data_IF_884263923902
#
_entry.id   IF_884263923902
#
_cell.length_a   1.000
_cell.length_b   1.000
_cell.length_c   1.000
_cell.angle_alpha   90.00
_cell.angle_beta   90.00
_cell.angle_gamma   90.00
#
_symmetry.space_group_name_H-M   'P 1'
#
loop_
_entity.id
_entity.type
_entity.pdbx_description
1 polymer ?
#
# COMPACT_ATOMS: atom_id res chain seq x y z
N UNK A 1 21.79 -19.62 -17.79
CA UNK A 1 20.70 -19.95 -16.78
C UNK A 1 19.52 -18.84 -18.02
N UNK A 2 18.32 -19.67 -18.64
CA UNK A 2 17.19 -18.98 -19.50
C UNK A 2 16.99 -17.70 -18.63
N UNK A 3 16.53 -16.60 -19.51
CA UNK A 3 15.42 -15.82 -19.10
C UNK A 3 14.61 -15.98 -18.88
N UNK A 4 13.27 -15.52 -18.18
CA UNK A 4 11.83 -16.16 -17.69
C UNK A 4 10.65 -15.85 -18.91
N UNK A 5 10.04 -16.24 -18.64
CA UNK A 5 9.32 -15.94 -20.10
C UNK A 5 8.23 -14.28 -20.12
N UNK A 6 8.56 -13.54 -20.67
CA UNK A 6 7.78 -12.66 -20.47
C UNK A 6 6.44 -12.25 -21.12
N UNK A 7 6.35 -13.29 -21.82
CA UNK A 7 5.16 -13.36 -22.84
C UNK A 7 3.77 -13.47 -21.53
N UNK A 8 4.21 -13.76 -20.38
CA UNK A 8 3.05 -13.86 -19.43
C UNK A 8 2.52 -12.40 -19.20
N UNK A 9 3.24 -11.47 -19.39
CA UNK A 9 2.87 -10.38 -19.28
C UNK A 9 1.43 -9.88 -19.73
N UNK A 10 0.96 -10.41 -21.03
CA UNK A 10 0.02 -10.20 -21.77
C UNK A 10 -1.43 -10.47 -21.01
N UNK A 11 -0.77 -11.36 -20.68
CA UNK A 11 -2.15 -12.42 -19.52
C UNK A 11 -2.27 -12.19 -18.48
N UNK A 12 -1.54 -10.81 -18.10
CA UNK A 12 -1.27 -10.77 -16.29
C UNK A 12 -2.92 -10.17 -16.12
N UNK A 13 -3.11 -11.44 -14.78
CA UNK A 13 -4.38 -10.79 -14.48
C UNK A 13 -4.20 -10.66 -12.63
N UNK A 14 -4.21 -9.22 -12.59
CA UNK A 14 -4.16 -8.17 -11.57
C UNK A 14 -4.45 -9.62 -9.94
N UNK A 15 -4.27 -9.74 -9.18
CA UNK A 15 -4.41 -10.45 -7.46
C UNK A 15 -5.67 -9.21 -7.15
N UNK A 16 -7.02 -9.82 -7.20
CA UNK A 16 -8.04 -9.24 -6.50
C UNK A 16 -8.33 -9.24 -5.31
N UNK A 17 -8.54 -8.77 -4.59
CA UNK A 17 -9.36 -8.57 -2.88
C UNK A 17 -10.07 -9.35 -2.87
N UNK A 18 -10.66 -10.45 -2.39
CA UNK A 18 -11.85 -10.92 -2.04
C UNK A 18 -12.66 -9.79 -0.81
N UNK A 19 -13.99 -9.57 -1.15
CA UNK A 19 -14.88 -8.52 -0.71
C UNK A 19 -15.60 -9.69 0.42
N UNK A 20 -16.16 -9.62 1.69
CA UNK A 20 -17.58 -9.83 2.21
C UNK A 20 -18.02 -9.00 2.65
N UNK A 21 -19.64 -9.04 2.27
CA UNK A 21 -20.59 -8.23 2.50
C UNK A 21 -21.87 -8.48 3.57
N UNK A 22 -22.62 -7.99 4.12
CA UNK A 22 -23.51 -8.37 4.82
C UNK A 22 -24.87 -8.10 4.06
N UNK A 23 -25.85 -8.58 4.16
CA UNK A 23 -27.28 -8.90 3.50
C UNK A 23 -27.73 -7.28 2.85
N UNK A 24 -26.98 -6.16 3.49
CA UNK A 24 -27.64 -4.47 3.34
C UNK A 24 -26.16 -4.35 2.37
N UNK A 25 -25.51 -4.71 2.16
CA UNK A 25 -24.10 -4.80 1.06
C UNK A 25 -23.09 -4.12 1.99
N UNK A 26 -22.93 -3.67 2.91
CA UNK A 26 -22.03 -3.26 3.91
C UNK A 26 -20.91 -3.82 3.98
N UNK A 27 -19.35 -3.44 3.33
CA UNK A 27 -18.62 -4.20 4.00
C UNK A 27 -17.90 -5.31 5.06
N UNK A 28 -18.13 -6.28 5.32
CA UNK A 28 -17.77 -7.12 6.60
C UNK A 28 -16.06 -7.05 6.69
N UNK A 29 -15.55 -8.04 5.71
CA UNK A 29 -14.07 -7.93 5.59
C UNK A 29 -13.20 -7.81 4.43
N UNK A 30 -12.72 -8.33 4.27
CA UNK A 30 -11.33 -7.93 2.55
C UNK A 30 -10.27 -9.02 3.11
N UNK A 31 -10.22 -9.86 2.21
CA UNK A 31 -9.15 -11.02 2.24
C UNK A 31 -8.12 -10.66 1.14
N UNK A 32 -7.07 -10.48 1.07
CA UNK A 32 -6.34 -10.61 -0.07
C UNK A 32 -4.58 -10.94 1.01
N UNK A 33 -3.46 -11.72 0.22
CA UNK A 33 -2.54 -11.59 0.47
C UNK A 33 -1.90 -10.13 0.04
N UNK A 34 -1.53 -9.12 -0.80
CA UNK A 34 -1.40 -8.02 -1.50
C UNK A 34 -3.02 -7.03 -1.35
N UNK A 35 -2.78 -5.60 -0.93
CA UNK A 35 -3.70 -4.82 -0.90
C UNK A 35 -3.58 -4.44 -2.76
N UNK A 36 -4.54 -4.59 -3.43
CA UNK A 36 -4.20 -3.89 -5.16
C UNK A 36 -5.58 -3.66 -5.49
N UNK A 37 -5.85 -2.68 -6.62
CA UNK A 37 -6.93 -2.32 -7.39
C UNK A 37 -6.26 -2.07 -8.46
N UNK A 38 -6.70 -3.05 -9.24
CA UNK A 38 -6.32 -2.47 -10.96
C UNK A 38 -7.21 -1.07 -11.22
N UNK A 39 -6.38 -0.60 -12.12
CA UNK A 39 -7.02 0.96 -12.65
C UNK A 39 -6.35 0.40 -14.18
N UNK A 40 -7.22 0.74 -15.06
CA UNK A 40 -6.80 0.87 -16.34
C UNK A 40 -5.88 2.07 -16.70
N UNK A 41 -4.71 2.06 -17.11
CA UNK A 41 -4.03 2.92 -17.60
C UNK A 41 -4.91 4.41 -18.31
N UNK A 42 -5.92 4.01 -19.14
CA UNK A 42 -6.67 5.14 -19.75
C UNK A 42 -7.69 5.68 -18.28
N UNK A 43 -7.77 5.49 -17.21
CA UNK A 43 -8.30 6.09 -15.81
C UNK A 43 -7.81 6.52 -14.90
N UNK A 44 -6.31 6.08 -14.86
CA UNK A 44 -5.56 6.70 -14.25
C UNK A 44 -5.31 8.18 -14.80
N UNK A 45 -5.55 9.57 -13.93
CA UNK A 45 -5.24 10.32 -14.21
C UNK A 45 -4.02 11.60 -14.88
N UNK A 46 -3.93 12.15 -15.79
CA UNK A 46 -2.22 12.46 -16.44
C UNK A 46 -1.67 12.85 -15.73
N UNK A 47 -1.67 13.81 -14.27
CA UNK A 47 -1.06 14.20 -13.79
C UNK A 47 -0.06 12.89 -12.46
N UNK A 48 -1.18 12.48 -12.75
CA UNK A 48 -0.20 11.40 -11.44
C UNK A 48 1.12 10.18 -12.57
N UNK A 49 0.21 10.18 -13.36
CA UNK A 49 1.12 9.80 -14.49
C UNK A 49 2.21 10.67 -14.77
N UNK A 50 2.62 11.37 -14.71
CA UNK A 50 3.51 12.39 -14.80
C UNK A 50 4.10 12.78 -13.93
N UNK A 51 3.69 12.88 -12.49
CA UNK A 51 4.22 12.68 -11.12
C UNK A 51 5.18 11.59 -11.14
N UNK A 52 4.82 10.13 -10.74
CA UNK A 52 5.61 8.92 -11.73
C UNK A 52 6.79 9.39 -12.54
N UNK A 53 6.69 9.60 -13.47
CA UNK A 53 7.24 9.43 -14.84
C UNK A 53 9.17 10.82 -14.54
N UNK A 54 8.16 11.67 -13.63
CA UNK A 54 8.82 12.52 -13.43
C UNK A 54 10.03 12.20 -11.90
N UNK A 55 9.64 11.43 -11.27
CA UNK A 55 10.32 10.71 -9.96
C UNK A 55 11.37 9.83 -10.50
N UNK A 56 10.85 8.87 -11.22
CA UNK A 56 11.56 7.78 -11.75
C UNK A 56 12.23 7.60 -12.94
N UNK A 57 11.28 7.82 -14.03
CA UNK A 57 12.22 8.15 -15.89
C UNK A 57 11.32 9.07 -16.92
N UNK A 58 12.07 10.18 -16.59
CA UNK A 58 11.26 11.53 -17.14
C UNK A 58 11.45 11.03 -18.74
N UNK A 59 12.30 10.67 -19.27
CA UNK A 59 12.20 9.70 -20.41
C UNK A 59 11.76 8.70 -21.00
N UNK A 60 11.00 7.72 -20.17
CA UNK A 60 10.20 6.61 -20.53
C UNK A 60 9.54 6.70 -22.05
N UNK A 61 8.60 7.57 -22.42
CA UNK A 61 8.52 7.07 -23.77
C UNK A 61 9.52 7.68 -25.01
N UNK A 62 10.65 7.86 -24.88
CA UNK A 62 11.56 8.43 -25.59
C UNK A 62 12.59 6.93 -25.69
N UNK A 63 12.80 6.52 -24.92
CA UNK A 63 13.96 5.09 -24.82
C UNK A 63 13.14 4.00 -24.92
N UNK A 64 14.25 2.65 -25.45
CA UNK A 64 13.73 1.35 -25.34
C UNK A 64 13.83 0.47 -24.50
N UNK A 65 13.81 0.46 -23.12
CA UNK A 65 13.33 -0.27 -21.77
C UNK A 65 14.86 -0.08 -21.31
N UNK A 66 15.64 0.79 -21.98
CA UNK A 66 16.92 1.41 -21.29
C UNK A 66 17.20 2.76 -21.42
N UNK A 67 17.01 3.49 -20.53
CA UNK A 67 17.62 4.80 -21.21
C UNK A 67 19.36 5.18 -20.72
N UNK A 68 20.27 5.13 -21.86
CA UNK A 68 21.25 5.02 -21.42
C UNK A 68 21.86 6.45 -21.31
N UNK A 69 21.75 7.92 -21.70
CA UNK A 69 21.70 9.14 -21.54
C UNK A 69 21.64 9.24 -20.22
N UNK A 70 20.52 8.59 -19.60
CA UNK A 70 19.88 8.82 -17.98
C UNK A 70 21.30 7.97 -17.63
N UNK A 71 21.79 7.10 -17.79
CA UNK A 71 22.55 6.39 -17.55
C UNK A 71 24.02 6.73 -16.85
N UNK A 72 24.27 7.65 -18.51
CA UNK A 72 25.46 8.62 -18.04
C UNK A 72 25.58 9.47 -17.04
N UNK A 73 24.07 10.18 -17.54
CA UNK A 73 24.28 11.37 -16.18
C UNK A 73 24.36 11.34 -14.69
N UNK A 74 23.53 9.99 -14.71
CA UNK A 74 23.77 9.81 -13.27
C UNK A 74 25.00 8.75 -13.08
N UNK A 75 26.28 7.96 -13.41
CA UNK A 75 27.30 7.80 -13.66
C UNK A 75 28.14 9.72 -13.28
N UNK A 76 27.90 10.46 -13.68
CA UNK A 76 28.60 11.65 -13.75
C UNK A 76 28.37 12.26 -12.27
N UNK A 77 26.87 12.17 -11.83
CA UNK A 77 26.28 12.74 -10.78
C UNK A 77 27.14 12.01 -9.43
N UNK A 78 26.99 10.77 -9.34
CA UNK A 78 27.58 9.68 -8.44
C UNK A 78 28.99 9.99 -8.76
N UNK A 79 29.73 10.15 -9.52
CA UNK A 79 31.50 11.14 -9.58
C UNK A 79 31.69 11.80 -8.65
N UNK A 80 30.84 13.42 -9.35
CA UNK A 80 30.44 14.11 -8.41
C UNK A 80 30.74 14.55 -7.05
N UNK A 81 29.23 12.86 -6.61
CA UNK A 81 29.04 13.34 -5.01
C UNK A 81 29.81 12.12 -4.52
N UNK A 82 31.11 11.81 -5.09
CA UNK A 82 31.81 10.89 -4.27
C UNK A 82 32.08 11.66 -3.42
N UNK A 83 32.11 10.91 -1.87
CA UNK A 83 32.96 11.36 -0.58
C UNK A 83 32.04 12.57 0.06
N UNK A 84 31.02 12.93 -0.53
CA UNK A 84 30.04 13.75 -0.15
C UNK A 84 28.43 13.02 0.84
N UNK A 85 28.95 11.79 1.19
CA UNK A 85 27.62 11.22 2.04
C UNK A 85 26.23 11.14 1.32
N UNK A 86 26.44 11.76 0.02
CA UNK A 86 25.11 12.08 -0.57
C UNK A 86 24.96 10.54 -1.08
N UNK A 87 23.88 9.75 -1.30
CA UNK A 87 23.36 8.55 -1.57
C UNK A 87 23.46 8.49 -3.41
N UNK A 88 23.87 7.56 -3.87
CA UNK A 88 24.08 7.15 -5.47
C UNK A 88 22.46 7.79 -5.79
N UNK A 89 22.29 8.22 -7.14
CA UNK A 89 21.78 8.03 -8.54
C UNK A 89 21.51 7.28 -8.95
N UNK A 90 20.15 6.49 -8.78
CA UNK A 90 19.67 5.54 -9.38
C UNK A 90 19.40 5.82 -11.15
N UNK A 91 19.61 5.20 -11.71
CA UNK A 91 19.25 5.57 -13.58
C UNK A 91 18.31 3.72 -13.72
N UNK A 92 17.78 3.33 -13.25
CA UNK A 92 16.43 1.72 -13.37
C UNK A 92 15.60 2.50 -14.38
N UNK A 93 15.09 2.31 -15.59
CA UNK A 93 14.02 2.43 -15.84
C UNK A 93 12.71 2.20 -15.79
N UNK A 94 11.15 2.71 -15.86
CA UNK A 94 10.23 1.85 -15.25
C UNK A 94 10.04 0.49 -15.75
N UNK A 95 10.30 0.24 -17.16
CA UNK A 95 9.99 -1.21 -17.50
C UNK A 95 11.60 -1.85 -17.28
N UNK A 96 12.65 -1.51 -16.44
CA UNK A 96 13.39 -2.01 -15.65
C UNK A 96 13.11 -2.82 -14.38
N UNK A 97 12.13 -2.17 -14.19
CA UNK A 97 11.46 -1.87 -12.72
C UNK A 97 10.07 -2.95 -13.04
N UNK A 98 9.45 -3.20 -14.15
CA UNK A 98 8.54 -4.07 -14.34
C UNK A 98 9.01 -4.92 -14.03
N UNK A 99 10.37 -5.73 -15.02
CA UNK A 99 10.90 -6.79 -15.14
C UNK A 99 11.63 -6.98 -14.27
N UNK A 100 11.97 -6.58 -12.93
CA UNK A 100 12.72 -6.70 -11.78
C UNK A 100 11.29 -7.76 -10.63
N UNK A 101 10.04 -7.13 -10.47
CA UNK A 101 8.89 -6.79 -9.98
C UNK A 101 8.22 -7.94 -10.45
N UNK A 102 7.75 -8.63 -11.51
CA UNK A 102 7.47 -9.77 -12.50
C UNK A 102 8.29 -11.12 -12.30
N UNK A 103 9.54 -10.72 -12.63
CA UNK A 103 10.63 -11.92 -13.09
C UNK A 103 11.58 -12.12 -12.57
N UNK A 104 12.22 -11.13 -11.58
CA UNK A 104 13.42 -11.43 -10.57
C UNK A 104 13.40 -11.52 -9.45
N UNK A 105 13.99 -12.49 -8.37
CA UNK A 105 14.07 -12.26 -6.69
C UNK A 105 14.61 -11.13 -6.46
N UNK A 106 14.50 -11.17 -5.13
CA UNK A 106 14.84 -9.85 -4.32
C UNK A 106 16.31 -9.16 -4.24
N UNK A 107 16.96 -10.34 -4.44
CA UNK A 107 18.84 -10.78 -4.21
C UNK A 107 19.42 -9.76 -5.50
N UNK A 108 20.25 -8.88 -4.41
CA UNK A 108 21.10 -7.97 -4.94
C UNK A 108 22.01 -8.44 -5.63
N UNK A 109 21.74 -9.03 -7.20
CA UNK A 109 23.80 -9.84 -7.86
C UNK A 109 23.78 -8.42 -9.29
N UNK A 110 24.89 -8.68 -9.30
CA UNK A 110 25.24 -8.14 -10.56
C UNK A 110 24.73 -8.74 -12.24
N UNK A 111 24.42 -9.85 -12.10
CA UNK A 111 23.54 -11.17 -12.96
C UNK A 111 22.22 -10.65 -12.61
N UNK A 112 21.47 -9.97 -11.62
CA UNK A 112 20.46 -9.89 -11.68
C UNK A 112 20.07 -8.35 -12.77
N UNK A 113 20.94 -7.74 -12.66
CA UNK A 113 21.18 -6.01 -13.35
C UNK A 113 20.96 -6.36 -14.59
N UNK A 114 22.44 -7.32 -15.00
CA UNK A 114 22.06 -7.75 -16.76
C UNK A 114 20.85 -8.05 -16.97
N UNK A 115 20.15 -9.19 -16.34
CA UNK A 115 18.64 -9.55 -17.02
C UNK A 115 17.75 -8.94 -16.90
N UNK A 116 17.93 -7.81 -15.51
CA UNK A 116 16.60 -6.76 -15.65
C UNK A 116 16.93 -6.17 -17.60
N UNK A 117 18.13 -5.65 -17.54
CA UNK A 117 18.36 -5.01 -18.86
C UNK A 117 17.97 -5.91 -20.11
N UNK A 118 18.05 -6.88 -20.10
CA UNK A 118 17.73 -7.85 -20.99
C UNK A 118 16.01 -7.75 -21.16
N UNK A 119 16.16 -8.44 -20.29
CA UNK A 119 14.10 -8.61 -19.99
C UNK A 119 13.21 -7.08 -20.37
N UNK A 120 14.01 -5.92 -19.69
CA UNK A 120 13.02 -4.89 -20.38
C UNK A 120 12.99 -4.48 -21.83
N UNK A 121 14.70 -4.79 -22.56
CA UNK A 121 14.48 -4.66 -23.75
C UNK A 121 13.68 -5.28 -24.38
N UNK A 122 13.54 -6.81 -24.21
CA UNK A 122 12.27 -7.61 -24.72
C UNK A 122 10.95 -7.05 -24.43
N UNK A 123 10.73 -6.58 -23.09
CA UNK A 123 8.99 -6.03 -22.69
C UNK A 123 8.62 -5.01 -24.07
N UNK A 124 9.51 -4.20 -24.07
CA UNK A 124 9.63 -3.50 -25.06
C UNK A 124 9.31 -3.45 -26.24
N UNK A 125 10.06 -4.80 -27.19
CA UNK A 125 10.07 -5.10 -28.10
C UNK A 125 8.41 -5.93 -28.73
N UNK A 126 7.58 -5.77 -27.31
CA UNK A 126 5.91 -6.82 -27.43
C UNK A 126 5.07 -6.49 -27.25
N UNK A 127 5.30 -5.00 -26.01
CA UNK A 127 4.23 -4.39 -25.21
C UNK A 127 4.59 -3.11 -25.85
N UNK A 128 3.57 -2.22 -25.84
CA UNK A 128 3.46 -0.66 -26.06
C UNK A 128 3.76 0.00 -24.36
N UNK A 129 4.25 1.18 -24.80
CA UNK A 129 4.45 1.90 -23.84
C UNK A 129 3.41 2.00 -22.93
N UNK A 130 2.19 2.28 -23.25
CA UNK A 130 1.01 2.26 -22.03
C UNK A 130 0.70 0.87 -21.13
N UNK A 131 0.85 -0.03 -21.74
CA UNK A 131 0.59 -1.11 -21.31
C UNK A 131 1.79 -1.35 -20.43
N UNK A 132 3.56 -1.37 -20.69
CA UNK A 132 3.78 -1.50 -19.41
C UNK A 132 3.95 -0.42 -18.60
N UNK A 133 3.56 0.84 -18.77
CA UNK A 133 3.11 1.75 -17.63
C UNK A 133 1.96 1.17 -16.94
N UNK A 134 0.71 0.39 -17.29
CA UNK A 134 -0.39 0.47 -16.52
C UNK A 134 0.32 -0.76 -15.96
N UNK A 135 0.96 -1.80 -16.22
CA UNK A 135 1.86 -2.79 -15.30
C UNK A 135 2.59 -2.26 -14.34
N UNK A 136 3.27 -1.02 -14.48
CA UNK A 136 3.58 -0.69 -13.80
C UNK A 136 3.11 0.58 -12.72
N UNK A 137 2.05 0.99 -12.48
CA UNK A 137 1.37 1.46 -11.99
C UNK A 137 0.37 0.84 -11.12
N UNK A 138 0.12 -0.41 -11.18
CA UNK A 138 -0.62 -1.74 -11.13
C UNK A 138 0.22 -2.61 -10.04
N UNK A 139 1.68 -2.81 -10.16
CA UNK A 139 2.15 -3.37 -9.43
C UNK A 139 3.36 -2.81 -8.75
N UNK A 140 3.51 -1.23 -8.59
CA UNK A 140 4.66 -0.96 -7.80
C UNK A 140 4.29 -0.76 -6.82
N UNK A 141 5.20 -1.54 -5.64
CA UNK A 141 5.06 -1.58 -3.98
C UNK A 141 4.88 -0.10 -3.19
N UNK A 142 4.58 0.68 -2.91
CA UNK A 142 4.30 1.87 -2.78
C UNK A 142 3.98 1.79 -0.83
N UNK A 143 4.58 0.87 0.23
CA UNK A 143 4.43 0.99 1.48
C UNK A 143 3.14 0.82 1.90
N UNK A 144 2.50 0.48 3.46
CA UNK A 144 1.71 0.45 3.96
C UNK A 144 1.00 -0.42 3.31
N UNK A 145 1.87 -2.18 3.21
CA UNK A 145 0.92 -3.08 2.36
C UNK A 145 -0.05 -2.87 0.71
N UNK A 146 0.45 -1.77 0.56
CA UNK A 146 -0.08 -1.43 -0.89
C UNK A 146 0.31 -1.41 -2.10
N UNK A 147 0.39 -1.99 -2.89
CA UNK A 147 0.40 -2.57 -4.45
C UNK A 147 -0.29 -1.93 -5.53
N UNK A 148 0.32 -0.88 -5.94
CA UNK A 148 -0.41 0.11 -7.29
C UNK A 148 -0.78 1.48 -6.13
N UNK A 149 -0.77 2.38 -7.50
CA UNK A 149 -1.28 4.11 -7.44
C UNK A 149 -2.66 3.87 -6.80
N UNK A 150 -3.24 3.07 -7.14
CA UNK A 150 -4.84 3.16 -6.41
C UNK A 150 -4.99 2.86 -5.18
N UNK A 151 -4.45 1.21 -4.69
CA UNK A 151 -4.55 0.81 -3.64
C UNK A 151 -3.98 2.08 -2.32
N UNK A 152 -2.63 2.78 -3.46
CA UNK A 152 -1.17 3.57 -2.17
C UNK A 152 -2.69 4.60 -1.96
N UNK A 153 -3.54 5.64 -2.74
CA UNK A 153 -4.26 6.48 -2.69
C UNK A 153 -5.31 6.06 -1.56
N UNK A 154 -5.93 5.49 -1.59
CA UNK A 154 -6.79 4.58 -0.57
C UNK A 154 -6.37 4.83 1.10
N UNK A 155 -4.67 4.02 1.16
CA UNK A 155 -4.00 3.81 1.93
C UNK A 155 -3.82 5.00 2.74
N UNK A 156 -3.20 5.40 1.77
CA UNK A 156 -2.64 7.19 2.42
C UNK A 156 -3.24 7.99 3.06
N UNK A 157 -4.60 8.32 1.80
CA UNK A 157 -5.55 9.53 2.01
C UNK A 157 -7.04 9.46 1.75
N UNK A 158 -7.28 7.98 1.90
CA UNK A 158 -8.87 7.56 1.90
C UNK A 158 -9.49 8.38 0.35
N UNK A 159 -8.72 8.08 -0.73
CA UNK A 159 -9.19 9.06 -2.03
C UNK A 159 -9.40 8.04 -2.69
N UNK A 160 -9.60 8.21 -4.20
CA UNK A 160 -9.48 7.49 -5.43
C UNK A 160 -8.74 8.87 -6.18
N UNK A 161 -7.85 8.32 -7.17
CA UNK A 161 -6.74 8.96 -7.68
C UNK A 161 -7.59 10.82 -8.45
N UNK A 162 -8.57 9.99 -9.12
CA UNK A 162 -9.11 11.64 -8.99
C UNK A 162 -9.34 12.88 -8.32
N UNK A 163 -9.11 12.26 -6.95
CA UNK A 163 -9.61 13.14 -5.53
C UNK A 163 -8.01 13.89 -5.26
N UNK A 164 -7.17 13.08 -5.12
CA UNK A 164 -5.56 13.53 -4.57
C UNK A 164 -5.68 15.09 -5.70
N UNK A 165 -4.62 15.71 -4.30
CA UNK A 165 -4.24 16.89 -4.54
C UNK A 165 -2.48 16.47 -5.29
N UNK A 166 -2.35 17.45 -5.97
CA UNK A 166 -0.91 17.66 -6.86
C UNK A 166 -0.03 17.50 -5.44
N UNK A 167 0.12 17.66 -4.55
CA UNK A 167 1.24 17.36 -3.53
C UNK A 167 0.79 15.94 -3.03
N UNK A 168 -0.09 15.27 -2.51
CA UNK A 168 -0.55 14.07 -2.82
C UNK A 168 -0.18 13.13 -3.28
N UNK A 169 -0.14 13.36 -4.83
CA UNK A 169 0.56 12.69 -6.33
C UNK A 169 1.95 12.49 -5.92
N UNK A 170 2.51 14.16 -5.87
CA UNK A 170 3.71 13.86 -5.78
C UNK A 170 4.37 12.95 -4.75
N UNK A 171 3.76 13.05 -3.81
CA UNK A 171 3.97 11.85 -2.72
C UNK A 171 4.33 10.48 -2.67
N UNK A 172 2.99 10.22 -3.46
CA UNK A 172 2.72 9.16 -4.20
C UNK A 172 4.19 8.48 -4.80
N UNK A 173 4.06 9.33 -6.00
CA UNK A 173 5.32 9.16 -6.62
C UNK A 173 6.73 9.02 -6.49
N UNK A 174 7.03 9.79 -5.15
CA UNK A 174 8.24 9.36 -4.37
C UNK A 174 8.84 8.55 -3.25
N UNK A 175 7.61 7.50 -3.27
CA UNK A 175 7.44 6.37 -2.63
C UNK A 175 8.38 5.05 -3.34
N UNK A 176 7.98 4.76 -4.33
CA UNK A 176 9.06 3.82 -5.33
C UNK A 176 10.64 3.48 -4.79
N UNK A 177 11.38 4.91 -4.41
CA UNK A 177 12.79 4.83 -4.21
C UNK A 177 12.94 4.01 -2.93
N UNK A 178 11.93 3.85 -2.07
CA UNK A 178 11.95 3.61 -0.68
C UNK A 178 10.85 3.77 0.02
N UNK A 179 9.91 2.97 0.26
CA UNK A 179 8.25 3.38 0.88
C UNK A 179 8.56 3.49 2.27
N UNK A 180 8.93 2.14 2.45
CA UNK A 180 9.48 2.24 4.45
C UNK A 180 10.24 3.45 4.92
N UNK A 181 10.89 4.05 3.96
CA UNK A 181 12.23 5.23 4.36
C UNK A 181 11.33 6.60 4.25
N UNK A 182 10.66 6.46 3.22
CA UNK A 182 9.52 7.61 3.20
C UNK A 182 8.06 7.55 3.73
N UNK A 183 8.22 6.35 5.05
CA UNK A 183 6.91 6.49 5.48
C UNK A 183 6.71 7.74 6.41
N UNK A 184 5.64 8.34 6.29
CA UNK A 184 5.33 9.85 7.17
C UNK A 184 5.05 9.51 8.43
N UNK A 185 4.42 8.61 8.85
CA UNK A 185 4.37 7.77 10.55
C UNK A 185 5.98 7.76 10.89
N UNK A 186 6.85 7.17 10.69
CA UNK A 186 8.20 7.17 10.88
C UNK A 186 9.05 8.24 10.43
N UNK A 187 9.05 9.14 9.62
CA UNK A 187 9.86 10.28 8.84
C UNK A 187 9.51 11.17 8.18
N UNK A 188 8.41 11.92 9.13
CA UNK A 188 7.48 13.25 7.84
C UNK A 188 8.49 14.15 7.01
N UNK A 189 9.16 14.29 7.96
CA UNK A 189 10.18 15.28 7.32
C UNK A 189 10.99 14.92 5.91
N UNK A 190 11.52 13.21 5.83
CA UNK A 190 11.94 12.57 5.01
C UNK A 190 11.22 12.57 3.43
N UNK A 191 9.61 12.22 4.28
CA UNK A 191 8.72 12.21 3.44
C UNK A 191 8.49 13.29 2.79
N UNK A 192 8.28 14.96 3.52
CA UNK A 192 7.63 15.90 2.97
C UNK A 192 9.10 16.26 2.00
N UNK A 193 10.74 15.82 2.50
CA UNK A 193 11.53 16.40 1.50
C UNK A 193 11.37 15.88 -0.07
N UNK A 194 11.14 14.42 0.32
CA UNK A 194 10.49 13.84 -1.13
C UNK A 194 9.52 13.92 -2.12
N UNK A 195 8.46 14.07 -1.29
CA UNK A 195 8.16 14.90 -2.20
C UNK A 195 7.85 16.01 -2.81
N UNK A 196 8.54 17.00 -2.68
CA UNK A 196 9.17 18.74 -2.32
C UNK A 196 9.79 17.88 -3.96
N UNK A 197 10.76 17.08 -3.45
CA UNK A 197 11.55 16.90 -4.35
C UNK A 197 11.40 16.41 -5.92
N UNK A 198 9.74 15.72 -5.78
CA UNK A 198 9.49 15.17 -6.71
C UNK A 198 8.39 16.54 -7.84
N UNK A 199 7.81 17.36 -6.66
CA UNK A 199 7.32 18.44 -7.21
C UNK A 199 8.36 19.12 -7.90
N UNK A 200 9.37 19.70 -7.56
CA UNK A 200 10.36 19.71 -8.37
C UNK A 200 10.72 19.64 -9.96
N UNK A 201 10.81 18.13 -9.97
CA UNK A 201 11.14 17.80 -10.89
C UNK A 201 10.02 17.91 -12.28
N UNK A 202 8.38 17.64 -11.55
CA UNK A 202 7.22 17.98 -12.20
C UNK A 202 7.82 19.03 -13.13
N UNK A 203 8.05 20.48 -12.20
CA UNK A 203 8.10 21.67 -12.65
C UNK A 203 9.14 21.68 -14.34
N UNK A 204 10.55 21.15 -13.72
CA UNK A 204 11.52 21.12 -14.77
C UNK A 204 11.30 20.41 -15.93
N UNK A 205 10.01 18.85 -15.74
CA UNK A 205 9.69 18.75 -17.09
C UNK A 205 8.80 19.08 -17.79
N UNK A 206 8.54 19.97 -17.06
CA UNK A 206 6.60 21.03 -17.41
C UNK A 206 5.91 20.45 -17.77
N UNK A 207 5.46 19.54 -16.83
CA UNK A 207 4.14 19.33 -16.19
C UNK A 207 3.36 20.37 -15.41
N UNK A 208 4.08 21.22 -14.71
CA UNK A 208 3.28 22.11 -13.84
C UNK A 208 3.69 23.58 -14.36
N UNK A 209 3.27 24.61 -13.28
CA UNK A 209 3.84 25.69 -13.33
C UNK A 209 4.63 25.87 -12.31
N UNK A 210 5.97 26.61 -11.88
CA UNK A 210 6.29 27.02 -10.69
C UNK A 210 5.43 27.41 -9.67
N UNK A 211 4.32 27.93 -9.75
CA UNK A 211 3.27 29.02 -8.96
C UNK A 211 2.86 27.28 -8.26
N UNK A 212 2.07 26.64 -9.12
CA UNK A 212 1.49 25.28 -8.40
C UNK A 212 2.69 24.41 -7.81
N UNK A 213 4.00 24.24 -8.02
CA UNK A 213 4.72 23.33 -7.42
C UNK A 213 5.03 24.33 -5.73
N UNK A 214 5.20 25.37 -5.98
CA UNK A 214 5.54 26.03 -4.93
C UNK A 214 4.07 25.99 -3.78
N UNK A 215 2.84 26.58 -4.58
CA UNK A 215 1.60 26.37 -3.88
C UNK A 215 1.94 24.68 -2.98
N UNK A 216 1.70 23.55 -3.90
CA UNK A 216 1.54 22.36 -3.51
C UNK A 216 2.64 21.82 -2.23
N UNK A 217 3.69 22.46 -2.61
CA UNK A 217 5.08 22.62 -1.30
C UNK A 217 4.31 23.12 0.08
N UNK A 218 3.49 23.78 -0.09
CA UNK A 218 2.99 24.68 1.19
C UNK A 218 1.86 23.53 1.70
N UNK A 219 1.34 22.61 0.91
CA UNK A 219 0.73 22.14 2.04
C UNK A 219 0.95 20.93 2.97
N UNK A 220 0.51 20.86 3.77
CA UNK A 220 0.90 19.90 4.93
C UNK A 220 0.79 18.67 3.84
N UNK A 221 1.53 17.30 4.54
CA UNK A 221 0.99 16.55 4.67
C UNK A 221 0.23 15.52 5.23
N UNK A 222 -0.84 15.13 4.70
CA UNK A 222 -1.71 14.69 6.10
C UNK A 222 -2.07 13.10 5.84
N UNK A 223 -1.76 12.12 6.14
CA UNK A 223 -2.15 10.53 5.29
C UNK A 223 -3.36 10.36 6.96
N UNK A 224 -4.28 9.68 5.97
CA UNK A 224 -5.35 9.23 7.39
C UNK A 224 -4.69 8.04 7.07
N UNK A 225 -4.87 7.45 8.67
CA UNK A 225 -4.54 5.85 8.52
C UNK A 225 -5.87 5.49 8.54
N UNK A 226 -6.15 4.61 7.14
CA UNK A 226 -7.81 3.69 6.93
C UNK A 226 -7.37 2.32 8.05
N UNK A 227 -7.93 2.91 9.03
CA UNK A 227 -8.48 1.76 10.09
C UNK A 227 -9.07 1.02 8.81
N UNK A 228 -9.07 -0.41 8.60
CA UNK A 228 -9.75 -1.21 7.86
C UNK A 228 -10.93 -1.97 9.13
N UNK A 229 -10.26 -1.74 10.41
CA UNK A 229 -11.49 -1.58 11.18
C UNK A 229 -12.75 -1.19 11.78
N UNK A 230 -12.86 0.13 10.48
CA UNK A 230 -14.19 0.30 10.30
C UNK A 230 -15.00 -0.68 9.39
N UNK A 231 -14.58 -1.77 9.11
CA UNK A 231 -15.07 -2.39 9.17
C UNK A 231 -16.21 -2.90 9.59
N UNK A 232 -17.46 -2.70 9.48
CA UNK A 232 -18.45 -2.80 9.93
C UNK A 232 -18.09 -3.92 11.13
N UNK A 233 -18.69 -3.66 12.58
CA UNK A 233 -18.84 -4.12 13.79
C UNK A 233 -17.69 -5.45 14.08
N UNK A 234 -18.34 -5.82 15.02
CA UNK A 234 -17.84 -7.01 15.99
C UNK A 234 -18.33 -8.09 15.53
N UNK A 235 -18.29 -8.77 14.34
CA UNK A 235 -18.49 -9.58 13.38
C UNK A 235 -17.44 -10.57 13.17
N UNK A 236 -16.01 -10.59 13.55
CA UNK A 236 -14.55 -11.36 13.56
C UNK A 236 -14.82 -12.65 13.83
N UNK A 237 -15.49 -13.31 14.49
CA UNK A 237 -15.89 -14.45 14.57
C UNK A 237 -16.92 -15.32 13.19
N UNK A 238 -17.72 -14.39 12.95
CA UNK A 238 -18.54 -14.90 11.99
C UNK A 238 -17.72 -14.68 10.29
N UNK A 239 -16.92 -13.42 10.57
CA UNK A 239 -15.76 -13.57 9.04
C UNK A 239 -15.05 -14.76 9.10
N UNK A 240 -14.59 -14.45 9.96
CA UNK A 240 -13.42 -15.97 10.00
C UNK A 240 -14.26 -17.32 9.68
N UNK A 241 -15.32 -17.66 10.37
CA UNK A 241 -15.88 -19.39 9.88
C UNK A 241 -15.96 -18.71 8.39
N UNK A 242 -17.11 -17.47 7.76
CA UNK A 242 -17.31 -17.32 6.71
C UNK A 242 -15.81 -17.79 5.66
N UNK A 243 -14.78 -17.14 6.35
CA UNK A 243 -13.65 -17.26 5.08
C UNK A 243 -13.33 -18.72 5.50
N UNK A 244 -13.60 -19.40 6.64
CA UNK A 244 -13.29 -20.79 6.37
C UNK A 244 -14.04 -21.60 5.71
N UNK A 245 -14.96 -21.49 5.44
CA UNK A 245 -15.89 -21.93 4.58
C UNK A 245 -16.02 -21.79 2.72
N UNK A 246 -15.35 -20.37 2.97
CA UNK A 246 -14.76 -20.08 1.43
C UNK A 246 -13.36 -20.77 1.34
N UNK A 247 -12.47 -20.58 2.08
CA UNK A 247 -11.32 -21.61 1.99
C UNK A 247 -11.56 -22.91 1.44
N UNK A 248 -12.12 -23.68 2.73
CA UNK A 248 -12.28 -25.18 2.08
C UNK A 248 -13.36 -25.16 0.94
N UNK A 249 -14.00 -24.11 0.40
CA UNK A 249 -15.05 -24.47 -1.06
C UNK A 249 -14.18 -24.02 -1.57
N UNK A 250 -13.42 -23.09 -1.96
CA UNK A 250 -12.27 -21.98 -3.22
C UNK A 250 -11.14 -22.84 -3.54
N UNK A 251 -10.07 -22.84 -2.23
CA UNK A 251 -8.86 -22.93 -1.59
C UNK A 251 -8.44 -21.56 -1.58
N UNK A 252 -7.45 -21.75 -0.98
CA UNK A 252 -6.72 -20.64 -0.54
C UNK A 252 -6.21 -19.60 -1.54
N UNK A 253 -6.07 -19.90 -2.43
CA UNK A 253 -5.42 -18.73 -3.63
C UNK A 253 -6.88 -18.10 -4.48
N UNK A 254 -7.78 -18.92 -4.09
CA UNK A 254 -9.32 -17.89 -4.72
C UNK A 254 -9.55 -17.23 -3.72
N UNK A 255 -9.26 -17.57 -2.63
CA UNK A 255 -9.45 -16.68 -1.19
C UNK A 255 -8.87 -15.05 -1.07
N UNK A 256 -8.16 -15.67 -1.32
CA UNK A 256 -7.18 -14.36 -1.10
C UNK A 256 -6.49 -13.63 -2.50
N UNK A 257 -6.35 -14.15 -3.66
CA UNK A 257 -5.88 -13.53 -5.30
C UNK A 257 -7.03 -13.68 -6.22
N UNK A 258 -8.47 -14.44 -6.17
CA UNK A 258 -9.36 -14.59 -6.79
C UNK A 258 -10.39 -13.31 -6.85
N UNK A 259 -10.82 -12.03 -6.04
CA UNK A 259 -10.81 -11.55 -6.11
C UNK A 259 -12.73 -12.29 -6.09
N UNK A 260 -13.12 -13.10 -4.94
CA UNK A 260 -14.74 -12.85 -4.67
C UNK A 260 -15.43 -12.12 -4.19
N UNK A 261 -16.30 -12.21 -4.43
CA UNK A 261 -17.28 -10.79 -3.99
C UNK A 261 -18.50 -11.89 -3.30
N UNK A 262 -18.49 -12.06 -1.91
CA UNK A 262 -19.02 -12.89 -0.90
C UNK A 262 -20.23 -11.83 -0.23
N UNK A 263 -21.10 -12.09 -0.72
CA UNK A 263 -22.49 -11.74 -0.03
C UNK A 263 -23.11 -12.65 0.82
N UNK A 264 -22.80 -12.70 2.44
CA UNK A 264 -23.66 -12.97 3.64
C UNK A 264 -25.07 -12.83 3.92
N UNK A 265 -25.46 -13.38 4.74
CA UNK A 265 -26.80 -13.46 5.28
C UNK A 265 -26.57 -12.57 7.14
N UNK A 266 -25.70 -12.29 7.15
CA UNK A 266 -25.33 -11.55 8.13
C UNK A 266 -26.12 -9.94 7.94
N UNK A 267 -27.16 -9.96 9.27
CA UNK A 267 -27.80 -8.84 9.46
C UNK A 267 -27.13 -7.75 11.00
N UNK A 268 -26.23 -6.38 9.95
CA UNK A 268 -25.50 -5.61 11.20
C UNK A 268 -26.50 -5.01 12.19
N UNK A 269 -28.20 -5.12 12.29
CA UNK A 269 -28.55 -4.85 13.25
C UNK A 269 -28.43 -5.68 14.53
N UNK A 270 -29.20 -6.92 13.93
CA UNK A 270 -29.05 -8.17 14.69
C UNK A 270 -27.82 -8.68 15.43
N UNK A 271 -26.57 -8.48 14.55
CA UNK A 271 -25.42 -9.10 14.90
C UNK A 271 -25.12 -7.87 16.11
N UNK A 272 -25.24 -6.65 16.01
CA UNK A 272 -25.08 -5.55 17.55
C UNK A 272 -25.93 -6.28 18.50
N UNK A 273 -27.12 -6.26 18.02
CA UNK A 273 -28.30 -6.64 19.42
C UNK A 273 -27.59 -8.12 20.05
N UNK A 274 -27.09 -9.37 19.33
CA UNK A 274 -26.40 -10.30 19.57
C UNK A 274 -25.29 -10.02 20.35
N UNK A 275 -24.09 -9.32 19.99
CA UNK A 275 -22.99 -8.99 20.86
C UNK A 275 -23.72 -8.35 22.28
N UNK A 276 -24.46 -7.34 22.35
CA UNK A 276 -25.00 -6.88 23.70
C UNK A 276 -25.24 -7.68 24.51
N UNK A 277 -26.15 -8.70 24.36
CA UNK A 277 -27.29 -9.50 24.50
C UNK A 277 -25.96 -10.84 25.15
N UNK A 278 -25.25 -11.41 24.65
CA UNK A 278 -24.23 -12.05 24.48
C UNK A 278 -23.29 -11.77 26.06
N UNK A 279 -22.79 -10.28 25.90
CA UNK A 279 -21.89 -9.62 26.80
C UNK A 279 -22.38 -9.43 28.00
N UNK A 280 -23.65 -8.93 28.16
CA UNK A 280 -24.88 -9.08 29.04
C UNK A 280 -25.00 -10.11 29.68
N UNK A 281 -25.08 -11.56 29.02
CA UNK A 281 -25.30 -12.47 29.44
C UNK A 281 -24.28 -13.11 30.32
N UNK A 282 -23.05 -13.14 29.70
CA UNK A 282 -21.88 -13.49 30.18
C UNK A 282 -21.19 -12.74 31.49
N UNK A 283 -21.75 -11.38 31.56
CA UNK A 283 -21.07 -10.78 32.63
C UNK A 283 -22.40 -11.10 34.22
N UNK A 284 -23.34 -11.26 33.58
CA UNK A 284 -24.71 -11.97 34.43
C UNK A 284 -24.23 -13.31 34.85
N UNK A 285 -23.73 -13.96 34.12
CA UNK A 285 -23.41 -15.10 34.56
C UNK A 285 -22.31 -15.30 35.13
N UNK A 286 -20.84 -14.54 35.11
CA UNK A 286 -19.80 -14.56 35.81
C UNK A 286 -20.19 -13.50 37.18
N UNK A 287 -21.21 -12.95 37.09
CA UNK A 287 -21.27 -12.40 38.59
C UNK A 287 -21.95 -13.13 39.72
N UNK A 288 -22.96 -14.22 39.15
CA UNK A 288 -23.75 -15.32 40.11
C UNK A 288 -22.77 -16.42 40.14
N UNK A 289 -21.23 -16.57 39.66
CA UNK A 289 -20.84 -17.60 39.71
C UNK A 289 -19.21 -17.23 39.78
N UNK A 290 -18.40 -16.37 39.58
CA UNK A 290 -17.01 -16.27 40.13
C UNK A 290 -16.81 -14.39 40.42
N UNK A 291 -17.40 -14.16 39.84
CA UNK A 291 -17.23 -12.19 40.15
C UNK A 291 -17.86 -11.68 41.77
N UNK A 292 -15.73 -11.86 42.51
CA UNK A 292 -15.85 -11.03 43.94
C UNK A 292 -15.86 -10.08 43.83
N UNK A 293 -16.34 -9.08 43.10
CA UNK A 293 -15.86 -7.68 42.96
C UNK A 293 -14.31 -7.03 42.68
N UNK A 294 -14.46 -5.59 42.30
CA UNK A 294 -13.26 -5.29 42.13
C UNK A 294 -12.14 -5.71 43.35
N UNK A 295 -10.81 -5.99 42.13
CA UNK A 295 -9.56 -6.06 42.98
C UNK A 295 -8.81 -4.75 43.54
N UNK A 296 -9.40 -3.37 43.38
CA UNK A 296 -9.00 -2.34 44.32
C UNK A 296 -10.02 -1.11 43.52
N UNK A 297 -10.19 0.09 44.37
CA UNK A 297 -10.81 1.16 43.96
C UNK A 297 -9.81 1.98 43.84
N UNK A 298 -9.71 2.79 42.93
CA UNK A 298 -8.72 4.31 42.32
C UNK A 298 -9.22 5.59 42.97
N UNK A 299 -9.27 6.41 43.73
CA UNK A 299 -9.75 7.42 44.14
C UNK A 299 -9.80 8.45 42.92
N UNK A 300 -8.49 8.58 42.14
CA UNK A 300 -8.60 9.50 41.09
C UNK A 300 -8.53 8.50 40.06
N UNK A 301 -8.73 8.94 38.61
CA UNK A 301 -8.39 8.73 36.95
C UNK A 301 -7.04 9.55 36.67
N UNK A 302 -6.65 10.72 37.85
CA UNK A 302 -5.05 10.92 37.53
C UNK A 302 -3.87 10.09 37.58
N UNK A 303 -3.48 9.88 36.50
CA UNK A 303 -2.18 8.67 36.89
C UNK A 303 -2.54 7.42 37.22
N UNK A 304 -3.60 6.94 36.93
CA UNK A 304 -4.76 5.54 36.58
C UNK A 304 -3.72 4.43 36.33
N UNK A 305 -2.84 4.67 35.08
CA UNK A 305 -1.92 3.86 34.43
C UNK A 305 -0.59 3.14 35.62
N UNK A 306 -0.07 4.38 36.39
CA UNK A 306 0.80 3.89 37.37
C UNK A 306 0.43 3.68 38.57
N UNK A 307 -1.16 4.04 38.77
CA UNK A 307 -1.92 3.29 40.17
C UNK A 307 -2.08 1.89 39.80
N UNK A 308 -2.46 1.63 38.60
CA UNK A 308 -2.67 -0.04 38.14
C UNK A 308 -1.25 -0.68 38.86
N UNK A 309 -0.34 -0.15 38.08
CA UNK A 309 0.63 -0.97 37.65
C UNK A 309 1.15 -1.82 39.65
N UNK A 310 0.53 -0.72 40.66
CA UNK A 310 0.95 -0.62 42.07
C UNK A 310 -0.20 -1.99 42.93
N UNK A 311 -1.20 -2.56 41.90
CA UNK A 311 -1.85 -3.57 42.48
C UNK A 311 -1.55 -4.77 42.63
N UNK A 312 -1.69 -5.38 43.46
CA UNK A 312 -1.59 -7.09 43.60
C UNK A 312 -2.62 -7.57 43.32
N UNK A 313 -2.47 -8.06 42.06
CA UNK A 313 -3.92 -8.90 41.41
C UNK A 313 -3.50 -10.75 42.89
N UNK A 314 -4.66 -10.97 43.46
CA UNK A 314 -4.87 -12.34 43.71
C UNK A 314 -4.38 -12.92 42.95
N UNK A 315 -4.01 -14.23 43.53
CA UNK A 315 -3.31 -15.22 42.88
C UNK A 315 -4.39 -16.23 41.92
N UNK A 316 -5.81 -16.21 42.67
CA UNK A 316 -6.85 -16.59 41.79
C UNK A 316 -7.81 -16.09 40.70
N UNK A 317 -6.88 -14.62 40.71
CA UNK A 317 -7.61 -13.99 39.28
C UNK A 317 -6.35 -14.40 38.07
N UNK A 318 -6.80 -15.73 37.14
CA UNK A 318 -6.01 -16.30 35.67
C UNK A 318 -5.73 -14.41 35.04
N UNK A 319 -4.35 -14.70 34.81
CA UNK A 319 -3.70 -13.42 33.80
C UNK A 319 -4.41 -13.36 32.85
#
# INVERSE_FOLDING_TARGET
>A
KQLPDYRQLAVYEPMITTRFYANDGQLLAEYASEKRIFVPIAAIPKQVINAFLSAEDKNFYSHNGIDYMGLVRAVVQNVKNYGSGKRLVGASTITQQVAKNFFLSSEMSFSRKIKEALLARRIEQTFDKDHILELYMNQIYLGRRSYGVASAGLMYFNKSLDELTLSEMAFLAGLPKGPNNYNPDKNYKGAVARRNYVLDRMYENGYITQAEAEDAKKEPLVTQNRDLNETVMNADFYNEETRRLIEQRYGENILYQGGLSVRTSLDPELQNIAVRVLEKGLLEYDKRHGYRGAVAHLDSLDNWQEALKKIVVPAYFPA
#
